data_IF_788261548857
#
_entry.id   IF_788261548857
#
_cell.length_a   1.000
_cell.length_b   1.000
_cell.length_c   1.000
_cell.angle_alpha   90.00
_cell.angle_beta   90.00
_cell.angle_gamma   90.00
#
_symmetry.space_group_name_H-M   'P 1'
#
loop_
_entity.id
_entity.type
_entity.pdbx_description
1 polymer ?
#
# COMPACT_ATOMS: atom_id res chain seq x y z
N UNK A 1 10.43 2.39 0.20
CA UNK A 1 9.05 2.74 -0.44
C UNK A 1 8.21 3.42 0.52
N UNK A 2 7.57 4.47 0.17
CA UNK A 2 6.61 5.56 0.16
C UNK A 2 4.93 4.98 0.07
N UNK A 3 4.04 5.70 0.84
CA UNK A 3 2.67 4.82 0.59
C UNK A 3 2.08 5.57 1.64
N UNK A 4 0.46 5.06 1.82
CA UNK A 4 -0.68 5.73 1.93
C UNK A 4 -1.28 4.94 2.80
N UNK A 5 -1.79 5.41 3.98
CA UNK A 5 -1.93 4.44 5.28
C UNK A 5 -2.85 5.68 6.00
N UNK A 6 -3.79 4.89 7.10
CA UNK A 6 -4.41 5.68 8.44
C UNK A 6 -4.06 7.03 8.47
N UNK A 7 -2.48 7.12 8.74
CA UNK A 7 -1.58 8.63 9.33
C UNK A 7 -1.84 9.34 8.24
N UNK A 8 -2.25 11.09 8.10
CA UNK A 8 -2.24 11.82 7.74
C UNK A 8 -1.16 12.03 6.56
N UNK A 9 -0.36 11.65 6.57
CA UNK A 9 1.24 11.72 5.75
C UNK A 9 1.83 10.10 5.49
N UNK A 10 2.40 10.61 4.15
CA UNK A 10 3.05 9.66 3.76
C UNK A 10 3.59 8.81 4.87
N UNK A 11 3.69 7.01 4.49
CA UNK A 11 4.51 6.16 5.33
C UNK A 11 5.70 5.66 4.78
N UNK A 12 6.38 5.09 5.61
CA UNK A 12 7.43 3.80 4.83
C UNK A 12 7.50 3.02 5.57
N UNK A 13 7.53 1.85 4.67
CA UNK A 13 7.39 0.17 4.89
C UNK A 13 7.99 -0.11 5.62
N UNK A 14 8.04 -1.08 6.88
CA UNK A 14 9.80 -1.80 7.46
C UNK A 14 10.34 -2.54 6.67
N UNK A 15 11.07 -3.34 6.09
CA UNK A 15 11.19 -4.25 5.46
C UNK A 15 11.69 -5.39 6.45
N UNK A 16 11.13 -6.41 6.90
CA UNK A 16 11.10 -7.22 7.69
C UNK A 16 11.44 -8.37 7.18
N UNK A 17 12.60 -8.49 6.03
CA UNK A 17 13.06 -9.60 5.48
C UNK A 17 14.56 -8.77 5.27
N UNK A 18 15.12 -7.79 5.53
CA UNK A 18 16.41 -6.98 5.88
C UNK A 18 16.99 -8.05 6.87
N UNK A 19 17.82 -8.34 5.63
CA UNK A 19 19.03 -9.43 6.34
C UNK A 19 19.95 -9.04 7.20
N UNK A 20 20.36 -7.60 7.24
CA UNK A 20 21.36 -7.38 8.54
C UNK A 20 20.22 -7.25 9.85
N UNK A 21 19.37 -7.02 9.85
CA UNK A 21 18.10 -7.58 11.14
C UNK A 21 17.94 -6.14 11.54
N UNK A 22 18.53 -5.71 10.91
CA UNK A 22 18.28 -4.01 11.63
C UNK A 22 16.97 -3.25 11.52
N UNK A 23 16.11 -3.83 10.86
CA UNK A 23 14.78 -3.62 10.86
C UNK A 23 13.83 -4.10 12.27
N UNK A 24 14.26 -5.33 12.34
CA UNK A 24 14.04 -6.16 13.54
C UNK A 24 14.41 -5.63 14.92
N UNK A 25 15.24 -5.06 14.96
CA UNK A 25 16.11 -4.38 15.92
C UNK A 25 15.37 -3.27 16.49
N UNK A 26 15.08 -2.41 15.55
CA UNK A 26 14.32 -0.74 15.33
C UNK A 26 12.84 -1.38 15.87
N UNK A 27 12.38 -2.63 15.33
CA UNK A 27 10.78 -2.61 15.73
C UNK A 27 10.25 -3.21 16.92
N UNK A 28 11.55 -3.96 17.52
CA UNK A 28 12.08 -4.26 19.06
C UNK A 28 12.28 -2.92 20.11
N UNK A 29 13.15 -2.06 19.65
CA UNK A 29 13.07 -0.97 20.08
C UNK A 29 11.92 -0.01 20.03
N UNK A 30 11.35 0.13 19.27
CA UNK A 30 10.33 0.72 19.23
C UNK A 30 9.29 0.54 20.26
N UNK A 31 8.69 -1.03 20.26
CA UNK A 31 7.59 -1.45 21.31
C UNK A 31 8.19 -1.10 22.53
N UNK A 32 9.44 -1.34 22.87
CA UNK A 32 10.14 -1.40 24.43
C UNK A 32 9.94 0.19 24.55
N UNK A 33 9.87 1.05 24.31
CA UNK A 33 10.07 2.76 24.50
C UNK A 33 8.52 2.81 24.25
N UNK A 34 7.60 2.25 23.79
CA UNK A 34 5.99 2.11 24.04
C UNK A 34 5.63 1.81 24.93
N UNK A 35 5.81 0.55 25.40
CA UNK A 35 5.71 -0.03 26.79
C UNK A 35 5.62 0.57 28.00
N UNK A 36 7.26 1.07 27.83
CA UNK A 36 7.15 2.40 29.13
C UNK A 36 6.45 3.46 29.46
N UNK A 37 5.57 3.83 28.15
CA UNK A 37 4.64 4.80 28.09
C UNK A 37 3.15 3.90 28.59
N UNK A 38 2.74 3.11 27.80
CA UNK A 38 1.39 1.82 28.21
C UNK A 38 1.86 0.61 28.26
N UNK A 39 1.34 -0.06 29.82
CA UNK A 39 1.85 -1.47 29.33
C UNK A 39 0.67 -2.60 29.09
N UNK A 40 1.61 -2.56 28.05
CA UNK A 40 0.56 -3.71 27.02
C UNK A 40 0.83 -5.06 27.09
N UNK A 41 0.14 -6.26 27.28
CA UNK A 41 0.98 -7.30 27.27
C UNK A 41 0.69 -8.55 25.87
N UNK A 42 0.25 -7.51 25.19
CA UNK A 42 0.29 -8.30 23.34
C UNK A 42 -0.15 -7.03 22.30
N UNK A 43 0.12 -7.58 21.27
CA UNK A 43 -0.27 -6.67 19.96
C UNK A 43 -0.92 -7.16 19.16
N UNK A 44 -1.77 -6.39 18.30
CA UNK A 44 -2.34 -6.80 17.20
C UNK A 44 -1.80 -5.64 16.38
N UNK A 45 -1.22 -6.66 15.23
CA UNK A 45 -0.87 -6.00 13.53
C UNK A 45 -1.63 -6.42 12.57
N UNK A 46 -2.01 -5.10 11.98
CA UNK A 46 -3.23 -5.08 11.09
C UNK A 46 -2.17 -4.49 9.42
N UNK A 47 -3.03 -4.97 8.61
CA UNK A 47 -2.70 -3.87 7.34
C UNK A 47 -1.32 -4.52 6.52
N UNK A 48 -0.77 -5.72 6.99
CA UNK A 48 0.59 -6.46 7.15
C UNK A 48 0.49 -7.54 5.76
N UNK A 49 -0.15 -7.23 4.47
CA UNK A 49 -0.68 -7.54 3.47
C UNK A 49 0.64 -7.44 2.62
N UNK A 50 1.66 -6.32 2.23
CA UNK A 50 1.08 -4.68 3.40
C UNK A 50 0.00 -4.25 2.28
N UNK A 51 -1.31 -3.50 3.10
CA UNK A 51 -1.91 -2.78 2.63
C UNK A 51 -1.42 -0.93 2.27
N UNK A 52 -2.05 -0.66 0.65
CA UNK A 52 -1.89 0.69 0.98
C UNK A 52 -2.85 1.29 -0.14
N UNK A 53 -3.47 2.75 0.29
CA UNK A 53 -4.89 3.13 -0.25
C UNK A 53 -4.83 3.49 -1.11
N UNK A 54 -6.08 4.08 -1.87
CA UNK A 54 -5.51 4.74 -3.16
C UNK A 54 -5.05 4.29 -4.45
N UNK A 55 -4.57 3.22 -4.98
CA UNK A 55 -3.81 2.60 -5.99
C UNK A 55 -4.66 2.49 -7.23
N UNK A 56 -6.15 2.43 -7.13
CA UNK A 56 -6.57 2.46 -8.39
C UNK A 56 -7.62 3.62 -8.60
N UNK A 57 -8.36 4.03 -7.30
CA UNK A 57 -9.51 4.77 -7.44
C UNK A 57 -9.44 5.93 -6.64
N UNK A 58 -8.39 7.27 -6.92
CA UNK A 58 -8.38 8.34 -5.40
C UNK A 58 -9.04 10.10 -6.24
N UNK A 59 -9.78 10.26 -5.14
CA UNK A 59 -10.67 11.47 -5.28
C UNK A 59 -8.86 12.29 -5.46
N UNK A 60 -8.81 12.83 -6.91
CA UNK A 60 -7.69 14.08 -6.62
C UNK A 60 -7.89 15.27 -6.12
N UNK A 61 -8.49 15.51 -5.81
CA UNK A 61 -8.72 16.73 -5.16
C UNK A 61 -8.88 16.79 -3.83
N UNK A 62 -9.21 15.54 -3.15
CA UNK A 62 -8.99 15.14 -1.82
C UNK A 62 -7.40 14.89 -1.20
N UNK A 63 -6.41 14.15 -2.69
CA UNK A 63 -5.23 14.24 -2.07
C UNK A 63 -4.15 15.11 -2.30
N UNK A 64 -4.85 16.39 -3.15
CA UNK A 64 -3.84 17.51 -3.30
C UNK A 64 -3.83 18.27 -2.34
N UNK A 65 -5.29 18.09 -1.44
CA UNK A 65 -5.34 19.51 0.01
C UNK A 65 -4.13 18.96 1.02
N UNK A 66 -3.92 17.87 1.12
CA UNK A 66 -2.93 16.43 2.23
C UNK A 66 -2.02 16.57 1.59
N UNK A 67 -1.27 17.36 0.14
CA UNK A 67 0.55 17.01 -0.35
C UNK A 67 0.83 15.81 -0.21
N UNK A 68 -0.12 14.44 -0.61
CA UNK A 68 -0.40 13.06 -0.49
C UNK A 68 -0.29 12.62 -1.98
N UNK A 69 0.59 12.35 -3.09
CA UNK A 69 0.91 11.36 -3.72
C UNK A 69 0.84 10.43 -3.57
N UNK A 70 -0.33 9.34 -4.24
CA UNK A 70 -1.12 8.09 -4.02
C UNK A 70 0.35 7.39 -4.99
N UNK A 71 0.32 6.04 -4.62
CA UNK A 71 1.27 5.11 -5.02
C UNK A 71 0.36 4.29 -6.33
N UNK A 72 0.99 4.43 -7.79
CA UNK A 72 0.34 4.34 -9.09
C UNK A 72 0.72 2.88 -9.67
N UNK A 73 -0.03 1.75 -10.05
CA UNK A 73 0.61 1.11 -10.47
C UNK A 73 0.91 1.53 -11.63
N UNK A 74 2.25 0.53 -12.26
CA UNK A 74 2.40 1.30 -13.87
C UNK A 74 1.73 0.14 -14.87
N UNK A 75 1.05 1.07 -15.26
CA UNK A 75 -0.26 0.37 -16.65
C UNK A 75 0.36 0.35 -17.76
N UNK A 76 1.79 1.09 -18.05
CA UNK A 76 2.46 0.97 -19.31
C UNK A 76 4.54 1.08 -18.76
N UNK A 77 4.50 0.43 -19.88
CA UNK A 77 6.50 0.33 -19.90
C UNK A 77 6.34 -1.41 -19.42
N UNK A 78 8.14 -1.67 -19.18
CA UNK A 78 8.37 -2.66 -18.86
C UNK A 78 7.84 -3.46 -17.63
N UNK A 79 7.51 -2.74 -16.88
CA UNK A 79 7.10 -3.12 -15.31
C UNK A 79 5.17 -3.52 -14.98
N UNK A 80 4.96 -3.14 -16.62
CA UNK A 80 3.37 -3.33 -16.32
C UNK A 80 3.14 -4.54 -16.55
N UNK A 81 3.71 -5.51 -16.99
CA UNK A 81 3.39 -6.81 -17.08
C UNK A 81 2.73 -7.44 -15.60
N UNK A 82 3.00 -7.30 -14.54
CA UNK A 82 3.03 -7.45 -13.27
C UNK A 82 2.19 -6.80 -12.93
N UNK A 83 1.42 -5.46 -13.34
CA UNK A 83 0.13 -4.80 -12.38
C UNK A 83 -0.76 -4.97 -13.65
N UNK A 84 -0.92 -5.27 -14.65
CA UNK A 84 -2.05 -5.18 -15.79
C UNK A 84 -1.68 -6.50 -16.50
N UNK A 85 -2.08 -7.64 -16.13
CA UNK A 85 -1.61 -9.10 -16.52
C UNK A 85 -3.12 -9.41 -17.70
N UNK A 86 -2.33 -9.65 -18.82
CA UNK A 86 -3.29 -10.39 -20.42
C UNK A 86 -4.51 -11.17 -20.06
N UNK A 87 -5.19 -11.37 -19.09
CA UNK A 87 -6.51 -11.52 -18.73
C UNK A 87 -6.91 -11.25 -17.54
N UNK A 88 -8.37 -10.74 -17.50
CA UNK A 88 -8.67 -10.21 -16.51
C UNK A 88 -9.10 -11.09 -15.02
N UNK A 89 -9.18 -11.07 -14.27
CA UNK A 89 -9.39 -11.40 -13.19
C UNK A 89 -11.33 -11.12 -12.94
N UNK A 90 -11.76 -12.50 -11.93
CA UNK A 90 -13.13 -12.77 -12.13
C UNK A 90 -13.80 -10.73 -10.86
N UNK A 91 -12.77 -10.42 -10.48
CA UNK A 91 -13.34 -8.99 -9.67
C UNK A 91 -13.29 -8.12 -10.72
N UNK A 92 -12.64 -8.24 -11.60
CA UNK A 92 -12.38 -7.18 -12.98
C UNK A 92 -13.57 -6.91 -13.49
N UNK A 93 -14.31 -8.24 -13.95
CA UNK A 93 -15.31 -8.71 -14.71
C UNK A 93 -16.69 -7.85 -13.79
N UNK A 94 -17.30 -8.43 -12.81
CA UNK A 94 -17.72 -7.72 -11.67
C UNK A 94 -17.91 -6.27 -11.23
N UNK A 95 -16.77 -5.42 -11.25
CA UNK A 95 -16.81 -4.49 -11.03
C UNK A 95 -16.18 -3.15 -11.26
N UNK A 96 -16.22 -3.95 -12.93
CA UNK A 96 -15.29 -3.36 -14.45
C UNK A 96 -15.82 -1.52 -14.89
N UNK A 97 -17.30 -1.27 -14.06
CA UNK A 97 -17.35 -0.29 -14.68
C UNK A 97 -16.86 1.31 -14.02
N UNK A 98 -15.50 1.09 -13.80
CA UNK A 98 -15.19 1.99 -13.31
C UNK A 98 -13.04 1.76 -13.09
N UNK A 99 -12.86 0.43 -12.80
CA UNK A 99 -11.61 0.15 -12.89
C UNK A 99 -10.99 -0.24 -14.29
N UNK A 100 -10.29 1.08 -14.71
CA UNK A 100 -9.52 1.22 -15.48
C UNK A 100 -8.36 0.43 -15.55
N UNK A 101 -8.02 -0.55 -15.96
CA UNK A 101 -7.07 -1.69 -16.32
C UNK A 101 -6.51 -1.59 -17.70
N UNK A 102 -6.47 -0.38 -18.49
CA UNK A 102 -5.73 -0.07 -19.46
C UNK A 102 -7.38 0.05 -20.74
N UNK A 103 -7.43 0.78 -21.43
CA UNK A 103 -8.30 0.70 -22.55
C UNK A 103 -8.53 -0.38 -23.52
N UNK A 104 -8.75 -1.45 -23.24
CA UNK A 104 -9.30 -2.48 -24.60
C UNK A 104 -10.34 -2.49 -24.65
N UNK A 105 -11.00 -2.26 -25.72
CA UNK A 105 -12.40 -2.81 -26.30
C UNK A 105 -12.69 -4.01 -25.93
N UNK A 106 -13.78 -3.92 -25.68
CA UNK A 106 -14.76 -5.18 -25.41
C UNK A 106 -14.82 -6.09 -27.14
N UNK A 107 -14.56 -6.99 -26.93
CA UNK A 107 -15.36 -7.63 -28.25
C UNK A 107 -16.48 -8.34 -27.95
#
# INVERSE_FOLDING_TARGET
MLGHVWPPKHVAFPDFLDPTGQTTQWWVEEFAKFRQLVNFDGIWIDMNEPSNFETSYYNETFLKTLDIEPLKCPLFGNDSEYDNPPYWTRAAYQFGNGVSFGNYERI
#
